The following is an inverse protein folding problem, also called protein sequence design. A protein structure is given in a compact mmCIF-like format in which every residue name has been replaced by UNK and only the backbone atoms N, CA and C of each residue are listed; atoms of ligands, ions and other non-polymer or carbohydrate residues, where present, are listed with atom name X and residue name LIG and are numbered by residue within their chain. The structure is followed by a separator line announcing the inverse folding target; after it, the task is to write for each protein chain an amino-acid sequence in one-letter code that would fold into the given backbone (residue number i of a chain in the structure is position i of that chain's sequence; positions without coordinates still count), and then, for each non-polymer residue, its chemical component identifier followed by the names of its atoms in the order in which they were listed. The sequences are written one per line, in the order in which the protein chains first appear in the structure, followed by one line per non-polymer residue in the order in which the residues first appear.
data_IF_642000116131
#
_entry.id   IF_642000116131
#
_cell.length_a   1.000
_cell.length_b   1.000
_cell.length_c   1.000
_cell.angle_alpha   90.00
_cell.angle_beta   90.00
_cell.angle_gamma   90.00
#
_symmetry.space_group_name_H-M   'P 1'
#
loop_
_entity.id
_entity.type
_entity.pdbx_description
1 polymer ?
#
# COMPACT_ATOMS: atom_id res chain seq x y z
N UNK A 1 33.89 -21.61 -72.73
CA UNK A 1 34.81 -22.38 -71.35
C UNK A 1 33.61 -22.98 -70.37
N UNK A 2 32.95 -24.38 -70.31
CA UNK A 2 32.28 -24.97 -70.01
C UNK A 2 32.98 -24.96 -68.50
N UNK A 3 32.05 -24.48 -67.23
CA UNK A 3 32.40 -24.46 -65.95
C UNK A 3 31.59 -26.05 -65.07
N UNK A 4 32.49 -26.80 -64.92
CA UNK A 4 31.36 -27.92 -64.11
C UNK A 4 31.29 -27.83 -62.73
N UNK A 5 30.17 -27.51 -62.67
CA UNK A 5 29.36 -27.68 -61.31
C UNK A 5 29.23 -29.00 -60.04
N UNK A 6 29.61 -28.97 -59.71
CA UNK A 6 30.08 -30.01 -58.98
C UNK A 6 28.88 -30.39 -57.85
N UNK A 7 28.03 -31.85 -58.14
CA UNK A 7 27.35 -32.01 -57.01
C UNK A 7 27.50 -32.51 -56.03
N UNK A 8 27.89 -32.17 -54.53
CA UNK A 8 28.28 -33.05 -53.45
C UNK A 8 28.96 -32.69 -52.36
N UNK A 9 27.47 -32.09 -51.71
CA UNK A 9 27.91 -32.27 -50.25
C UNK A 9 26.66 -31.61 -49.55
N UNK A 10 25.40 -32.14 -49.58
CA UNK A 10 23.67 -32.01 -48.93
C UNK A 10 24.79 -32.40 -47.24
N UNK A 11 25.18 -31.54 -47.00
CA UNK A 11 25.01 -31.53 -45.29
C UNK A 11 23.25 -31.56 -44.76
N UNK A 12 22.97 -32.72 -44.35
CA UNK A 12 21.55 -33.02 -43.43
C UNK A 12 22.35 -31.78 -42.47
N UNK A 13 21.17 -30.76 -42.45
CA UNK A 13 20.77 -29.82 -41.28
C UNK A 13 19.75 -30.90 -40.39
N UNK A 14 20.29 -31.61 -39.13
CA UNK A 14 19.40 -31.92 -38.43
C UNK A 14 19.14 -30.91 -37.65
N UNK A 15 17.23 -30.82 -37.83
CA UNK A 15 16.50 -29.64 -36.98
C UNK A 15 16.20 -30.45 -35.22
N UNK A 16 17.28 -29.64 -34.35
CA UNK A 16 17.11 -29.96 -33.38
C UNK A 16 15.70 -29.46 -32.79
N UNK A 17 14.63 -29.93 -32.82
CA UNK A 17 13.76 -29.86 -31.58
C UNK A 17 14.25 -29.39 -30.04
N UNK A 18 14.38 -28.24 -30.01
CA UNK A 18 14.47 -28.18 -28.57
C UNK A 18 13.15 -28.48 -27.97
N UNK A 19 13.26 -28.72 -26.84
CA UNK A 19 12.07 -28.84 -26.07
C UNK A 19 12.12 -27.81 -25.22
N UNK A 20 10.74 -27.40 -25.75
CA UNK A 20 10.35 -25.71 -25.34
C UNK A 20 10.41 -26.20 -23.58
N UNK A 21 10.87 -26.03 -22.49
CA UNK A 21 10.45 -25.81 -21.34
C UNK A 21 9.46 -25.49 -21.15
N UNK A 22 8.03 -25.55 -20.80
CA UNK A 22 7.00 -25.21 -19.98
C UNK A 22 7.73 -24.32 -19.00
N UNK A 23 8.11 -23.15 -18.97
CA UNK A 23 8.25 -22.22 -17.58
C UNK A 23 6.49 -22.32 -16.86
N UNK A 24 6.38 -23.32 -16.23
CA UNK A 24 5.60 -23.06 -15.12
C UNK A 24 5.53 -21.79 -14.50
N UNK A 25 4.67 -20.60 -14.97
CA UNK A 25 4.52 -19.54 -14.13
C UNK A 25 3.73 -20.24 -12.57
N UNK A 26 4.91 -20.33 -11.90
CA UNK A 26 4.64 -20.49 -10.53
C UNK A 26 3.55 -19.22 -10.33
N UNK A 27 2.20 -19.50 -10.29
CA UNK A 27 1.28 -18.12 -9.38
C UNK A 27 2.02 -18.71 -8.02
N UNK A 28 2.27 -17.44 -7.24
CA UNK A 28 2.48 -17.72 -5.52
C UNK A 28 1.12 -17.47 -5.88
N UNK A 29 -0.16 -18.50 -5.01
CA UNK A 29 -1.45 -17.99 -4.28
C UNK A 29 -0.11 -17.72 -2.88
N UNK A 30 -0.54 -16.32 -2.70
CA UNK A 30 -0.33 -16.35 -1.06
C UNK A 30 -1.58 -16.99 -0.44
N UNK A 31 -0.74 -17.67 0.50
CA UNK A 31 -1.89 -18.33 1.28
C UNK A 31 -2.06 -17.32 2.39
N UNK A 32 -3.31 -16.69 2.29
CA UNK A 32 -3.90 -16.05 3.43
C UNK A 32 -4.09 -17.18 4.54
N UNK A 33 -3.12 -16.37 5.48
CA UNK A 33 -2.99 -16.87 6.64
C UNK A 33 -4.14 -17.54 7.43
N UNK A 34 -4.36 -18.70 7.93
CA UNK A 34 -5.83 -18.84 8.28
C UNK A 34 -5.98 -17.64 9.47
N UNK A 35 -6.97 -17.13 9.49
CA UNK A 35 -7.86 -16.33 10.49
C UNK A 35 -7.64 -14.54 10.44
N UNK A 36 -6.66 -14.96 9.14
CA UNK A 36 -6.43 -13.15 8.31
C UNK A 36 -7.63 -12.58 7.99
N UNK A 37 -8.08 -11.20 8.27
CA UNK A 37 -9.13 -10.45 8.38
C UNK A 37 -8.62 -8.85 7.23
N UNK A 38 -9.19 -9.24 6.44
CA UNK A 38 -9.29 -8.08 5.03
C UNK A 38 -10.29 -7.35 5.42
N UNK A 39 -10.47 -5.93 5.53
CA UNK A 39 -11.73 -4.95 5.02
C UNK A 39 -10.96 -4.06 4.77
N UNK A 40 -12.61 -3.31 4.18
CA UNK A 40 -11.74 -1.95 3.53
C UNK A 40 -12.62 -0.66 3.99
N UNK A 41 -12.28 0.17 3.99
CA UNK A 41 -12.64 1.56 4.83
C UNK A 41 -12.37 3.02 4.03
N UNK A 42 -13.91 3.97 3.78
CA UNK A 42 -13.66 5.05 3.46
C UNK A 42 -14.62 5.76 4.54
N UNK A 43 -13.74 7.01 4.39
CA UNK A 43 -14.32 8.57 4.92
C UNK A 43 -14.50 9.95 3.85
N UNK A 44 -15.69 10.59 4.21
CA UNK A 44 -15.85 11.83 3.44
C UNK A 44 -16.38 12.74 4.33
N UNK A 45 -15.87 14.07 4.13
CA UNK A 45 -15.93 14.57 5.24
C UNK A 45 -15.81 15.94 4.82
N UNK A 46 -16.80 16.92 5.27
CA UNK A 46 -16.56 18.44 5.03
C UNK A 46 -15.22 19.20 5.76
N UNK A 47 -14.93 20.24 5.51
CA UNK A 47 -13.72 20.86 6.57
C UNK A 47 -14.52 20.60 8.04
N UNK A 48 -13.26 20.70 8.83
CA UNK A 48 -13.75 21.22 10.49
C UNK A 48 -14.44 19.79 10.71
N UNK A 49 -14.43 18.60 9.97
CA UNK A 49 -15.18 17.24 10.82
C UNK A 49 -15.21 16.97 11.65
N UNK A 50 -15.67 16.26 12.60
CA UNK A 50 -15.60 15.77 14.12
C UNK A 50 -14.66 14.49 13.65
N UNK A 51 -13.71 14.05 14.22
CA UNK A 51 -13.06 12.62 14.30
C UNK A 51 -13.95 11.49 14.00
N UNK A 52 -13.29 10.45 13.07
CA UNK A 52 -13.84 9.28 12.77
C UNK A 52 -12.94 8.00 12.69
N UNK A 53 -13.34 6.90 13.85
CA UNK A 53 -12.18 6.21 13.52
C UNK A 53 -12.87 5.05 11.93
N UNK A 54 -11.22 4.88 11.23
CA UNK A 54 -11.32 4.11 10.60
C UNK A 54 -10.88 2.77 10.36
N UNK A 55 -9.96 2.71 11.28
CA UNK A 55 -9.53 1.18 11.71
C UNK A 55 -9.36 0.53 13.28
N UNK A 56 -9.64 -0.03 13.49
CA UNK A 56 -10.10 -0.53 15.09
C UNK A 56 -9.55 -2.13 15.08
N UNK A 57 -8.09 -2.61 15.40
CA UNK A 57 -7.80 -3.94 14.97
C UNK A 57 -6.51 -4.32 15.63
N UNK A 58 -5.98 -5.28 16.39
CA UNK A 58 -5.50 -5.67 17.49
C UNK A 58 -4.47 -4.67 17.27
N UNK A 59 -5.07 -3.59 18.56
CA UNK A 59 -4.78 -2.78 19.07
C UNK A 59 -4.34 -1.21 18.43
N UNK A 60 -4.36 -1.80 16.69
CA UNK A 60 -4.08 -0.51 15.97
C UNK A 60 -5.75 0.04 16.11
N UNK A 61 -5.50 1.50 15.87
CA UNK A 61 -6.60 2.70 16.19
C UNK A 61 -6.61 3.49 14.74
N UNK A 62 -6.76 3.34 13.71
CA UNK A 62 -6.70 5.29 12.81
C UNK A 62 -7.78 5.63 12.74
N UNK A 63 -7.66 6.98 13.12
CA UNK A 63 -8.76 8.06 12.84
C UNK A 63 -8.37 8.96 11.95
N UNK A 64 -9.55 9.44 11.84
CA UNK A 64 -9.87 10.69 10.40
C UNK A 64 -10.36 11.83 10.76
N UNK A 65 -10.02 12.79 10.36
CA UNK A 65 -10.93 14.09 10.25
C UNK A 65 -10.38 14.72 9.12
N UNK A 66 -11.53 15.72 9.15
CA UNK A 66 -10.95 16.67 7.56
C UNK A 66 -10.07 18.27 8.74
N UNK A 67 -9.65 19.18 8.69
CA UNK A 67 -9.13 19.97 8.76
C UNK A 67 -10.29 21.47 8.58
N UNK A 68 -9.79 22.67 9.06
CA UNK A 68 -10.40 23.71 8.72
C UNK A 68 -10.17 23.86 6.92
N UNK A 69 -9.54 23.67 6.41
CA UNK A 69 -8.94 24.05 5.29
C UNK A 69 -9.16 22.56 4.07
N UNK A 70 -10.20 21.71 4.74
CA UNK A 70 -10.20 20.62 4.09
C UNK A 70 -9.37 19.85 3.76
N UNK A 71 -8.45 19.48 4.36
CA UNK A 71 -7.29 19.04 4.19
C UNK A 71 -7.68 17.31 5.53
N UNK A 72 -6.87 15.97 4.55
CA UNK A 72 -7.20 15.36 5.51
C UNK A 72 -6.47 15.26 6.68
N UNK A 73 -6.45 14.80 7.51
CA UNK A 73 -5.92 14.91 9.15
C UNK A 73 -5.69 13.37 9.58
N UNK A 74 -4.93 12.38 9.35
CA UNK A 74 -5.07 10.79 9.92
C UNK A 74 -3.97 10.91 10.78
N UNK A 75 -4.39 10.14 11.99
CA UNK A 75 -2.92 9.35 12.88
C UNK A 75 -3.67 8.09 12.91
N UNK A 76 -2.64 7.44 13.45
CA UNK A 76 -2.77 6.55 13.87
C UNK A 76 -1.86 6.13 15.57
N UNK A 77 -2.80 5.49 16.23
CA UNK A 77 -2.58 5.10 17.86
C UNK A 77 -2.19 3.65 17.92
N UNK A 78 -1.96 3.35 19.27
CA UNK A 78 -1.96 2.15 19.55
C UNK A 78 -2.37 2.16 20.68
N UNK A 79 -3.20 0.87 21.39
CA UNK A 79 -3.44 0.38 22.83
C UNK A 79 -2.48 -0.58 23.52
N UNK A 80 -1.39 -0.95 22.52
CA UNK A 80 -0.66 -2.17 22.85
C UNK A 80 0.78 -0.87 23.86
N UNK A 81 1.47 -2.19 24.92
CA UNK A 81 2.26 -1.60 25.83
C UNK A 81 3.64 -1.49 24.50
N UNK A 82 3.87 -2.36 23.65
CA UNK A 82 4.95 -2.08 23.06
C UNK A 82 4.60 -2.92 21.82
N UNK A 83 4.81 -1.63 20.21
CA UNK A 83 4.80 -1.81 18.98
C UNK A 83 5.57 -1.45 17.95
N UNK A 84 6.04 -1.58 16.77
CA UNK A 84 6.60 -0.84 15.50
C UNK A 84 5.36 -0.33 14.58
N UNK A 85 5.61 0.63 14.22
CA UNK A 85 5.12 1.05 13.03
C UNK A 85 6.08 1.55 11.82
N UNK A 86 5.93 1.17 10.80
CA UNK A 86 6.60 1.43 9.51
C UNK A 86 5.55 1.63 8.71
N UNK A 87 5.80 3.02 7.03
CA UNK A 87 4.78 3.20 6.04
C UNK A 87 5.89 4.15 5.39
N UNK A 88 5.35 4.18 4.23
CA UNK A 88 5.59 4.92 3.27
C UNK A 88 4.20 5.38 2.80
N UNK A 89 4.27 7.03 2.29
CA UNK A 89 3.63 7.84 2.13
C UNK A 89 3.74 8.64 0.74
N UNK A 90 3.42 8.37 -0.03
CA UNK A 90 3.86 9.01 -1.72
C UNK A 90 2.96 10.26 -1.66
N UNK A 91 3.05 11.41 -2.09
CA UNK A 91 2.14 12.80 -2.22
C UNK A 91 2.41 12.96 -3.99
N UNK A 92 1.47 13.45 -4.13
CA UNK A 92 0.91 13.66 -5.41
C UNK A 92 2.20 14.45 -6.40
N UNK A 93 3.04 15.11 -5.81
CA UNK A 93 4.51 15.42 -6.10
C UNK A 93 5.43 14.54 -6.40
N UNK A 94 5.40 13.13 -5.89
CA UNK A 94 6.05 12.45 -5.75
C UNK A 94 7.01 12.12 -4.16
N UNK A 95 6.67 13.00 -3.69
CA UNK A 95 7.76 13.34 -2.34
C UNK A 95 7.35 11.59 -1.58
N UNK A 96 8.46 11.42 -1.03
CA UNK A 96 8.43 10.40 -0.02
C UNK A 96 8.32 10.46 1.48
N UNK A 97 7.29 10.48 2.17
CA UNK A 97 6.82 10.41 3.90
C UNK A 97 7.34 9.13 4.06
N UNK A 98 8.84 8.69 4.85
CA UNK A 98 8.85 7.89 5.94
C UNK A 98 8.20 7.87 7.20
N UNK A 99 7.56 6.78 7.55
CA UNK A 99 6.76 6.54 9.14
C UNK A 99 7.52 5.38 9.07
N UNK A 100 8.41 5.89 11.03
CA UNK A 100 9.36 4.73 11.32
C UNK A 100 8.94 5.05 12.81
N UNK A 101 8.35 4.19 13.88
CA UNK A 101 8.50 4.07 15.20
C UNK A 101 8.43 2.89 15.80
N UNK A 102 9.62 2.62 16.48
CA UNK A 102 9.86 1.27 17.32
C UNK A 102 10.11 1.42 18.79
N UNK A 103 9.34 2.22 18.91
CA UNK A 103 8.86 2.64 20.17
C UNK A 103 7.24 3.15 20.39
N UNK A 104 6.55 2.52 19.50
CA UNK A 104 4.71 3.04 19.12
C UNK A 104 3.98 2.28 20.33
N UNK A 105 3.47 2.83 21.47
CA UNK A 105 2.89 2.57 22.38
C UNK A 105 1.85 3.42 23.04
N UNK A 106 0.75 3.19 23.93
CA UNK A 106 -0.47 3.38 24.31
C UNK A 106 -0.22 4.67 24.70
N UNK A 107 1.20 5.01 25.15
CA UNK A 107 1.60 6.67 25.56
C UNK A 107 2.52 7.67 24.91
N UNK A 108 2.57 6.90 23.46
CA UNK A 108 2.90 7.80 22.19
C UNK A 108 1.82 8.37 21.71
N UNK A 109 1.98 9.97 21.59
CA UNK A 109 0.79 10.87 20.76
C UNK A 109 1.04 9.98 19.59
N UNK A 110 -0.19 9.90 18.97
CA UNK A 110 -0.73 9.57 17.83
C UNK A 110 0.25 10.26 16.60
N UNK A 111 0.81 9.06 16.00
CA UNK A 111 1.40 8.90 14.39
C UNK A 111 0.80 9.61 13.26
N UNK A 112 0.98 11.04 13.05
CA UNK A 112 0.07 11.28 11.77
C UNK A 112 0.92 10.60 10.50
N UNK A 113 -0.60 10.09 9.74
CA UNK A 113 -0.02 9.36 8.56
C UNK A 113 -0.15 10.13 7.30
N UNK A 114 -1.17 11.01 6.96
CA UNK A 114 -1.21 12.40 6.00
C UNK A 114 -0.23 13.12 6.23
N UNK A 115 0.32 13.56 4.96
CA UNK A 115 1.37 14.69 4.57
C UNK A 115 0.79 15.71 5.23
N UNK A 116 2.38 16.66 6.13
CA UNK A 116 2.31 17.41 7.02
C UNK A 116 2.24 18.77 6.12
N UNK A 117 2.42 18.94 5.12
CA UNK A 117 2.26 19.64 4.05
C UNK A 117 2.41 19.30 3.00
N UNK A 118 2.26 20.35 1.53
CA UNK A 118 2.42 19.94 0.08
C UNK A 118 1.10 19.69 -0.47
N UNK A 119 0.94 18.63 -1.36
CA UNK A 119 0.12 17.98 -1.91
C UNK A 119 -0.54 17.29 -0.80
N UNK A 120 -2.11 17.31 -0.43
CA UNK A 120 -3.04 15.71 0.14
C UNK A 120 -2.96 14.89 -0.68
N UNK A 121 -3.31 14.77 -2.33
CA UNK A 121 -3.72 13.91 -2.98
C UNK A 121 -2.34 12.58 -2.53
N UNK A 122 -2.32 11.86 -1.79
CA UNK A 122 -1.48 10.42 -1.56
C UNK A 122 -1.55 9.71 -1.57
N UNK A 123 -0.78 8.66 -1.75
CA UNK A 123 -1.15 7.13 -1.56
C UNK A 123 -0.27 6.52 -0.62
N UNK A 124 -0.43 5.21 0.20
CA UNK A 124 0.91 4.31 0.50
C UNK A 124 0.36 3.06 1.59
N UNK A 125 1.56 2.76 2.68
CA UNK A 125 1.28 1.49 3.05
C UNK A 125 2.01 2.08 4.67
N UNK A 126 1.53 1.39 5.24
CA UNK A 126 1.56 0.91 6.74
C UNK A 126 1.53 -0.10 7.36
N UNK A 127 2.86 -0.67 7.91
CA UNK A 127 3.03 -1.85 8.49
C UNK A 127 3.28 -1.85 9.81
N UNK A 128 1.94 -2.18 10.87
CA UNK A 128 1.97 -2.19 12.01
C UNK A 128 2.39 -3.90 12.45
N UNK A 129 3.22 -3.80 13.78
CA UNK A 129 3.27 -5.33 14.02
C UNK A 129 3.53 -4.51 16.03
N UNK A 130 3.14 -5.39 16.60
CA UNK A 130 2.81 -5.60 18.09
C UNK A 130 3.66 -6.16 18.59
N UNK A 131 4.58 -6.70 19.78
CA UNK A 131 5.62 -7.31 20.29
C UNK A 131 4.76 -9.13 20.51
N UNK A 132 3.76 -8.86 20.47
CA UNK A 132 2.64 -10.53 20.32
C UNK A 132 2.52 -10.80 19.06
N UNK A 133 3.52 -10.44 18.25
CA UNK A 133 3.54 -10.72 16.77
C UNK A 133 2.16 -10.55 15.69
N UNK A 134 1.27 -9.68 16.36
CA UNK A 134 0.21 -9.40 15.42
C UNK A 134 0.06 -8.51 14.86
N UNK A 135 0.08 -8.61 13.34
CA UNK A 135 0.35 -7.80 12.22
C UNK A 135 -1.08 -6.99 11.56
N UNK A 136 -0.29 -5.92 11.79
CA UNK A 136 -1.89 -5.03 10.26
C UNK A 136 -0.77 -4.85 9.76
N UNK A 137 -1.52 -4.47 7.72
CA UNK A 137 -0.63 -3.92 6.71
C UNK A 137 -1.74 -3.15 6.43
N UNK A 138 -1.91 -2.22 6.13
CA UNK A 138 -2.71 -0.34 5.95
C UNK A 138 -2.65 0.03 4.26
N UNK A 139 -3.69 -0.14 3.60
CA UNK A 139 -2.82 0.37 2.58
C UNK A 139 -4.24 1.63 2.28
N UNK A 140 -3.67 2.68 2.08
CA UNK A 140 -4.56 4.15 2.46
C UNK A 140 -3.76 4.77 1.30
N UNK A 141 -5.05 5.84 0.98
CA UNK A 141 -5.74 7.05 0.31
C UNK A 141 -5.95 8.24 0.81
N UNK A 142 -5.36 9.27 0.39
CA UNK A 142 -5.63 10.68 0.87
C UNK A 142 -6.44 11.72 -0.38
N UNK A 143 -7.23 12.08 -0.57
CA UNK A 143 -7.48 12.97 -1.36
C UNK A 143 -8.35 14.11 -1.24
N UNK A 144 -8.24 15.58 -1.48
CA UNK A 144 -8.89 16.68 -1.25
C UNK A 144 -8.70 17.29 -2.25
N UNK A 145 -8.80 16.99 -3.35
CA UNK A 145 -9.15 17.62 -4.65
C UNK A 145 -10.87 18.55 -4.79
N UNK A 146 -10.38 19.28 -4.36
CA UNK A 146 -11.70 20.36 -4.90
C UNK A 146 -12.36 20.28 -6.03
N UNK A 147 -11.41 19.41 -6.92
CA UNK A 147 -11.95 19.53 -8.49
C UNK A 147 -13.15 18.60 -8.94
N UNK A 148 -13.49 17.71 -7.80
CA UNK A 148 -14.40 16.29 -8.13
C UNK A 148 -15.76 17.11 -7.07
N UNK A 149 -15.72 18.11 -6.53
CA UNK A 149 -16.69 18.34 -5.69
C UNK A 149 -16.35 20.00 -5.04
N UNK A 150 -17.67 20.92 -5.45
CA UNK A 150 -17.36 22.05 -5.23
C UNK A 150 -17.41 22.80 -3.55
N UNK A 151 -16.70 22.06 -2.83
CA UNK A 151 -16.67 22.09 -1.93
C UNK A 151 -15.17 21.44 -0.61
N UNK A 152 -14.98 22.22 0.14
CA UNK A 152 -13.70 21.81 1.02
C UNK A 152 -14.20 20.26 1.43
N UNK A 153 -13.77 19.52 0.80
CA UNK A 153 -14.13 17.89 1.08
C UNK A 153 -12.90 17.32 0.79
N UNK A 154 -12.47 16.38 2.83
CA UNK A 154 -11.38 15.59 1.81
C UNK A 154 -12.29 13.80 2.16
N UNK A 155 -11.25 13.73 1.41
CA UNK A 155 -11.63 11.88 1.53
C UNK A 155 -10.77 10.72 1.77
N UNK A 156 -10.80 10.20 2.68
CA UNK A 156 -9.69 8.75 3.30
C UNK A 156 -10.37 7.60 2.46
N UNK A 157 -9.39 6.79 2.23
CA UNK A 157 -10.06 5.00 1.48
C UNK A 157 -8.96 4.12 1.43
N UNK A 158 -9.09 3.18 1.56
CA UNK A 158 -8.21 2.41 1.54
C UNK A 158 -8.93 0.60 2.43
N UNK A 159 -7.36 -0.06 2.13
CA UNK A 159 -7.93 -1.88 3.14
C UNK A 159 -7.29 -1.91 4.14
N UNK A 160 -7.40 -3.11 4.75
CA UNK A 160 -6.35 -3.46 5.89
C UNK A 160 -6.40 -4.59 5.64
N UNK A 161 -5.65 -5.74 6.18
CA UNK A 161 -5.43 -7.04 6.46
C UNK A 161 -4.55 -7.34 7.97
N UNK A 162 -4.98 -7.97 8.61
CA UNK A 162 -4.86 -8.14 9.94
C UNK A 162 -4.94 -9.89 10.08
N UNK A 163 -3.56 -9.99 10.74
CA UNK A 163 -3.01 -11.42 11.00
C UNK A 163 -2.48 -11.83 12.38
#
# INVERSE_FOLDING_TARGET
MKRIINPRRLAAVGIAIGALAAVGTATASADVSPGAVTKTFSFIAKSNSSTSTLVNIDSLLINARCDSSGRPVVFAFTSAGSADIFGRIFDGYGRVHILKNTSFTNKTKGIQLSPLSGDFDATGSVLFETSTGKVVTVNIAFDNSTTLVKQNVCTVFGSFIAT
#
